data_IF_723792465732
#
_entry.id   IF_723792465732
#
_cell.length_a   1.000
_cell.length_b   1.000
_cell.length_c   1.000
_cell.angle_alpha   90.00
_cell.angle_beta   90.00
_cell.angle_gamma   90.00
#
_symmetry.space_group_name_H-M   'P 1'
#
loop_
_entity.id
_entity.type
_entity.pdbx_description
1 polymer ?
#
# COMPACT_ATOMS: atom_id res chain seq x y z
N UNK A 1 -8.56 -2.04 -22.19
CA UNK A 1 -9.13 -0.74 -21.07
C UNK A 1 -7.85 -1.36 -20.09
N UNK A 2 -6.60 -0.88 -19.35
CA UNK A 2 -6.07 -0.85 -18.75
C UNK A 2 -6.23 -0.15 -17.31
N UNK A 3 -5.86 0.01 -16.32
CA UNK A 3 -5.66 0.54 -15.10
C UNK A 3 -4.50 0.79 -14.70
N UNK A 4 -4.71 2.27 -14.49
CA UNK A 4 -3.20 2.91 -14.47
C UNK A 4 -3.16 3.66 -13.44
N UNK A 5 -1.73 4.46 -12.43
CA UNK A 5 -1.74 4.82 -11.61
C UNK A 5 -1.46 6.08 -12.83
N UNK A 6 -2.50 7.17 -12.48
CA UNK A 6 -2.19 8.59 -12.61
C UNK A 6 -1.89 9.46 -11.78
N UNK A 7 -1.36 9.53 -10.83
CA UNK A 7 -1.12 9.70 -9.55
C UNK A 7 -0.60 9.29 -8.46
N UNK A 8 0.90 9.45 -7.53
CA UNK A 8 1.13 8.99 -6.39
C UNK A 8 1.89 9.56 -5.57
N UNK A 9 1.65 10.05 -4.45
CA UNK A 9 1.89 10.69 -3.65
C UNK A 9 2.22 10.34 -1.99
N UNK A 10 3.20 11.25 -1.12
CA UNK A 10 3.54 10.87 -0.09
C UNK A 10 3.58 12.03 0.78
N UNK A 11 2.68 12.15 2.12
CA UNK A 11 3.14 13.11 2.88
C UNK A 11 3.63 12.71 4.49
N UNK A 12 5.29 13.37 4.78
CA UNK A 12 5.59 12.79 5.98
C UNK A 12 6.20 14.36 6.71
N UNK A 13 6.08 13.87 8.15
CA UNK A 13 6.48 14.63 8.86
C UNK A 13 5.41 15.25 9.93
N UNK A 14 4.21 14.62 9.96
CA UNK A 14 3.10 14.91 10.98
C UNK A 14 3.16 13.69 11.70
N UNK A 15 2.65 13.54 12.70
CA UNK A 15 2.07 12.32 14.16
C UNK A 15 0.91 11.80 13.56
N UNK A 16 0.13 12.16 13.14
CA UNK A 16 -1.57 11.85 12.56
C UNK A 16 -1.29 10.58 11.10
N UNK A 17 -1.64 9.69 11.27
CA UNK A 17 -2.32 8.94 10.21
C UNK A 17 -3.18 9.79 8.88
N UNK A 18 -4.10 9.73 9.43
CA UNK A 18 -5.41 10.89 9.22
C UNK A 18 -4.59 11.95 8.46
N UNK A 19 -4.39 12.91 9.08
CA UNK A 19 -3.78 13.90 8.74
C UNK A 19 -2.71 13.76 7.28
N UNK A 20 -1.98 12.89 7.40
CA UNK A 20 -0.64 12.65 6.00
C UNK A 20 -1.68 11.99 5.06
N UNK A 21 -2.34 10.51 5.22
CA UNK A 21 -3.11 10.00 4.19
C UNK A 21 -4.23 10.64 3.73
N UNK A 22 -4.74 11.80 3.89
CA UNK A 22 -5.51 13.48 3.54
C UNK A 22 -4.56 14.10 3.12
N UNK A 23 -3.72 14.71 3.47
CA UNK A 23 -2.22 15.57 2.70
C UNK A 23 -2.03 14.87 1.35
N UNK A 24 -1.52 13.57 1.33
CA UNK A 24 -1.18 12.77 0.35
C UNK A 24 -2.76 12.82 -0.90
N UNK A 25 -3.82 12.43 -0.14
CA UNK A 25 -4.64 12.46 -0.72
C UNK A 25 -5.30 13.69 -1.88
N UNK A 26 -5.31 14.64 -0.95
CA UNK A 26 -5.61 16.44 -1.70
C UNK A 26 -4.50 16.64 -2.68
N UNK A 27 -3.17 16.06 -2.60
CA UNK A 27 -1.91 16.31 -3.46
C UNK A 27 -2.46 15.41 -4.38
N UNK A 28 -1.82 14.14 -4.72
CA UNK A 28 -2.50 13.14 -5.29
C UNK A 28 -3.78 13.37 -6.48
N UNK A 29 -4.75 13.77 -6.01
CA UNK A 29 -5.92 14.39 -6.63
C UNK A 29 -5.14 15.56 -7.28
N UNK A 30 -4.64 16.43 -7.02
CA UNK A 30 -4.69 18.11 -7.65
C UNK A 30 -3.48 17.53 -8.72
N UNK A 31 -2.22 16.54 -8.54
CA UNK A 31 -1.47 16.09 -9.57
C UNK A 31 -1.66 15.65 -10.41
N UNK A 32 -3.11 14.86 -10.63
CA UNK A 32 -3.89 14.34 -11.33
C UNK A 32 -4.83 15.32 -12.50
N UNK A 33 -4.76 16.50 -11.92
CA UNK A 33 -5.77 17.09 -12.06
C UNK A 33 -7.29 17.16 -12.05
N UNK A 34 -7.26 16.28 -11.48
CA UNK A 34 -8.87 16.07 -10.79
C UNK A 34 -9.47 16.88 -9.71
N UNK A 35 -10.90 16.77 -9.36
CA UNK A 35 -11.29 17.21 -8.15
C UNK A 35 -11.91 16.29 -7.33
N UNK A 36 -11.91 16.93 -6.14
CA UNK A 36 -13.01 16.10 -4.93
C UNK A 36 -13.84 15.07 -5.27
N UNK A 37 -14.81 15.72 -5.87
CA UNK A 37 -15.78 15.26 -6.38
C UNK A 37 -15.81 14.21 -7.24
N UNK A 38 -14.82 13.88 -8.00
CA UNK A 38 -14.85 13.32 -9.09
C UNK A 38 -14.07 11.97 -8.74
N UNK A 39 -14.07 11.45 -7.31
CA UNK A 39 -12.99 10.39 -6.53
C UNK A 39 -14.75 9.68 -6.21
N UNK A 40 -14.94 8.20 -6.84
CA UNK A 40 -15.66 7.32 -7.06
C UNK A 40 -15.80 6.55 -6.11
N UNK A 41 -14.76 6.10 -5.34
CA UNK A 41 -14.09 5.33 -4.17
C UNK A 41 -12.96 5.70 -3.41
N UNK A 42 -12.77 5.59 -2.16
CA UNK A 42 -11.65 5.32 -1.32
C UNK A 42 -11.57 4.62 -0.40
N UNK A 43 -9.84 4.21 -1.01
CA UNK A 43 -9.99 2.54 0.16
C UNK A 43 -8.42 2.90 1.19
N UNK A 44 -9.05 2.92 2.41
CA UNK A 44 -8.13 3.12 3.02
C UNK A 44 -7.17 1.75 3.69
N UNK A 45 -6.00 1.52 3.90
CA UNK A 45 -5.42 0.17 4.04
C UNK A 45 -4.39 0.67 4.96
N UNK A 46 -4.31 1.86 5.77
CA UNK A 46 -3.87 1.88 6.89
C UNK A 46 -4.17 0.71 8.00
N UNK A 47 -3.07 0.17 9.13
CA UNK A 47 -3.39 -0.44 9.81
C UNK A 47 -3.59 0.02 11.25
N UNK A 48 -2.27 1.06 11.58
CA UNK A 48 -2.06 1.73 12.88
C UNK A 48 -2.55 2.99 13.09
N UNK A 49 -3.30 3.01 13.72
CA UNK A 49 -4.32 3.96 13.74
C UNK A 49 -4.65 5.09 14.92
N UNK A 50 -4.51 6.35 14.46
CA UNK A 50 -4.43 7.63 15.56
C UNK A 50 -5.80 7.46 16.80
N UNK A 51 -5.29 7.29 17.81
CA UNK A 51 -6.31 6.89 19.25
C UNK A 51 -6.56 5.94 19.28
N UNK A 52 -5.94 5.03 18.59
CA UNK A 52 -6.36 3.59 18.43
C UNK A 52 -8.09 3.32 18.13
N UNK A 53 -8.40 4.07 17.43
CA UNK A 53 -10.05 4.80 17.24
C UNK A 53 -10.34 3.26 16.11
N UNK A 54 -11.64 2.70 17.17
CA UNK A 54 -12.17 1.62 16.52
C UNK A 54 -13.32 1.83 15.17
N UNK A 55 -13.79 2.93 15.73
CA UNK A 55 -15.31 3.89 15.24
C UNK A 55 -15.11 5.25 15.09
N UNK A 56 -15.59 5.97 13.76
CA UNK A 56 -15.59 5.56 12.48
C UNK A 56 -14.56 5.02 11.84
N UNK A 57 -14.77 4.69 10.51
CA UNK A 57 -14.14 3.78 9.89
C UNK A 57 -12.99 5.38 9.31
N UNK A 58 -11.64 4.54 9.46
CA UNK A 58 -10.42 5.92 9.11
C UNK A 58 -10.72 6.57 7.74
N UNK A 59 -10.84 5.32 6.43
CA UNK A 59 -11.51 6.32 5.31
C UNK A 59 -11.74 7.14 5.06
N UNK A 60 -13.59 7.07 6.48
CA UNK A 60 -14.57 8.20 6.56
C UNK A 60 -14.03 9.56 7.11
N UNK A 61 -12.86 10.03 7.90
CA UNK A 61 -12.28 10.90 7.88
C UNK A 61 -11.30 11.21 7.55
N UNK A 62 -10.42 10.47 6.43
CA UNK A 62 -9.51 10.78 5.63
C UNK A 62 -10.38 11.47 4.35
N UNK A 63 -11.27 10.80 3.97
CA UNK A 63 -12.39 11.27 3.21
C UNK A 63 -12.64 12.38 3.06
N UNK A 64 -13.25 12.71 4.60
CA UNK A 64 -13.72 14.42 5.51
C UNK A 64 -12.69 15.41 5.02
N UNK A 65 -11.32 14.72 5.80
CA UNK A 65 -10.11 15.73 6.04
C UNK A 65 -9.63 15.93 3.98
N UNK A 66 -9.81 15.27 3.32
CA UNK A 66 -9.28 15.36 1.81
C UNK A 66 -10.39 16.12 1.03
N UNK A 67 -11.40 16.24 1.61
CA UNK A 67 -13.14 17.23 0.53
C UNK A 67 -13.44 16.77 -0.02
N UNK A 68 -13.83 15.39 0.13
CA UNK A 68 -14.14 13.98 -0.69
C UNK A 68 -15.66 14.04 -0.83
N UNK A 69 -16.56 14.43 -1.82
CA UNK A 69 -18.09 14.18 -1.62
C UNK A 69 -18.32 14.73 -0.18
N UNK A 70 -18.36 15.74 -0.11
CA UNK A 70 -18.80 16.84 1.29
C UNK A 70 -20.22 17.14 1.01
N UNK A 71 -20.88 16.97 -0.22
CA UNK A 71 -21.77 17.75 -0.28
C UNK A 71 -22.57 16.55 -1.05
N UNK A 72 -24.14 16.21 -1.04
CA UNK A 72 -25.31 15.46 -1.54
C UNK A 72 -25.72 16.48 -2.36
N UNK A 73 -26.27 15.86 -3.53
CA UNK A 73 -27.10 16.41 -4.48
C UNK A 73 -28.22 15.28 -4.78
N UNK A 74 -29.86 15.06 -4.94
CA UNK A 74 -30.39 13.83 -5.12
C UNK A 74 -29.91 13.59 -6.77
N UNK A 75 -29.77 12.35 -7.03
CA UNK A 75 -29.72 11.54 -8.14
C UNK A 75 -27.67 11.66 -8.50
N UNK A 76 -27.11 12.19 -7.55
CA UNK A 76 -25.64 12.06 -7.46
C UNK A 76 -25.53 10.06 -6.61
N UNK A 77 -24.27 9.59 -7.26
CA UNK A 77 -23.84 8.33 -6.62
C UNK A 77 -22.99 8.61 -5.84
N UNK A 78 -22.77 8.60 -4.47
CA UNK A 78 -21.78 9.25 -3.69
C UNK A 78 -20.60 8.02 -3.74
N UNK A 79 -19.18 9.09 -3.15
CA UNK A 79 -17.87 8.02 -3.11
C UNK A 79 -18.08 6.93 -1.65
N UNK A 80 -17.58 5.77 -2.26
CA UNK A 80 -17.85 4.73 -1.70
C UNK A 80 -16.66 4.47 -0.84
N UNK A 81 -16.37 4.95 0.24
CA UNK A 81 -14.99 5.34 1.23
C UNK A 81 -15.11 3.59 2.06
N UNK A 82 -13.96 3.54 2.65
CA UNK A 82 -13.91 1.72 3.01
C UNK A 82 -12.55 1.57 3.67
N UNK A 83 -12.06 1.06 5.00
CA UNK A 83 -11.20 0.70 5.14
C UNK A 83 -10.74 -0.94 4.94
N UNK A 84 -9.62 -1.21 3.67
CA UNK A 84 -9.29 -2.40 3.89
C UNK A 84 -8.02 -2.92 4.59
N UNK A 85 -8.20 -3.14 5.81
CA UNK A 85 -6.70 -3.57 6.16
C UNK A 85 -6.27 -5.04 6.14
N UNK A 86 -5.18 -5.15 5.36
CA UNK A 86 -4.17 -6.50 5.47
C UNK A 86 -2.45 -5.82 5.16
N UNK A 87 -2.59 -5.32 6.44
CA UNK A 87 -0.65 -4.77 6.60
C UNK A 87 0.01 -4.66 5.55
N UNK A 88 1.00 -5.12 4.92
CA UNK A 88 2.03 -5.08 3.94
C UNK A 88 1.51 -5.18 2.92
N UNK A 89 0.42 -5.93 2.44
CA UNK A 89 -0.24 -6.26 1.28
C UNK A 89 -1.67 -5.32 0.79
N UNK A 90 -2.46 -4.41 1.77
CA UNK A 90 -3.31 -3.85 1.22
C UNK A 90 -3.13 -3.03 0.21
N UNK A 91 -2.27 -2.62 -0.24
CA UNK A 91 -2.05 -1.36 -1.46
C UNK A 91 -2.17 -2.54 -2.39
N UNK A 92 -1.79 -3.79 -2.07
CA UNK A 92 -2.03 -4.91 -3.78
C UNK A 92 -3.39 -5.60 -3.83
N UNK A 93 -4.28 -5.50 -2.22
CA UNK A 93 -5.57 -6.25 -2.12
C UNK A 93 -6.34 -5.08 -2.80
N UNK A 94 -6.37 -4.07 -2.16
CA UNK A 94 -6.88 -2.51 -3.04
C UNK A 94 -6.93 -2.35 -4.36
N UNK A 95 -5.56 -2.21 -5.47
CA UNK A 95 -5.55 -2.54 -6.62
C UNK A 95 -6.91 -3.31 -6.75
N UNK A 96 -6.47 -4.93 -6.26
CA UNK A 96 -7.39 -6.14 -6.74
C UNK A 96 -9.02 -5.63 -7.09
N UNK A 97 -9.31 -4.88 -5.59
CA UNK A 97 -10.45 -4.85 -5.41
C UNK A 97 -11.14 -3.19 -6.12
N UNK A 98 -10.16 -2.58 -6.70
CA UNK A 98 -9.99 -1.03 -7.57
C UNK A 98 -10.36 -1.66 -9.20
N UNK A 99 -9.81 -3.03 -9.24
CA UNK A 99 -9.99 -3.13 -10.73
C UNK A 99 -11.46 -3.65 -10.77
N UNK A 100 -12.37 -4.92 -9.85
CA UNK A 100 -13.73 -4.84 -10.32
C UNK A 100 -14.57 -3.37 -9.72
N UNK A 101 -14.37 -2.64 -9.15
CA UNK A 101 -14.68 -1.21 -8.81
C UNK A 101 -14.81 -0.67 -10.57
N UNK A 102 -13.82 -0.59 -11.20
CA UNK A 102 -13.74 0.19 -12.60
C UNK A 102 -14.24 -0.57 -13.42
N UNK A 103 -14.46 -1.88 -13.03
CA UNK A 103 -15.51 -2.74 -14.12
C UNK A 103 -17.03 -2.01 -14.45
N UNK A 104 -17.82 -1.35 -13.59
CA UNK A 104 -18.67 -0.05 -13.26
C UNK A 104 -18.64 0.67 -14.15
N UNK A 105 -19.55 1.23 -15.33
CA UNK A 105 -19.54 2.16 -16.08
C UNK A 105 -19.43 3.84 -15.34
N UNK A 106 -20.43 3.83 -14.18
CA UNK A 106 -20.16 4.91 -13.48
C UNK A 106 -19.05 5.03 -12.14
N UNK A 107 -17.74 4.06 -12.06
CA UNK A 107 -16.63 4.14 -11.34
C UNK A 107 -15.53 4.43 -12.19
N UNK A 108 -14.74 5.75 -12.28
CA UNK A 108 -13.79 6.20 -13.42
C UNK A 108 -12.52 6.74 -12.67
N UNK A 109 -12.80 6.60 -11.07
CA UNK A 109 -11.49 7.35 -9.98
C UNK A 109 -11.84 5.97 -9.25
N UNK A 110 -10.41 5.37 -8.56
CA UNK A 110 -10.34 5.07 -7.43
C UNK A 110 -9.02 5.20 -6.74
N UNK A 111 -9.32 6.42 -5.45
CA UNK A 111 -8.34 6.50 -4.68
C UNK A 111 -7.54 5.23 -3.81
N UNK A 112 -6.60 4.77 -3.41
CA UNK A 112 -5.83 4.09 -2.86
C UNK A 112 -5.25 4.96 -1.51
N UNK A 113 -5.58 5.10 -0.27
CA UNK A 113 -4.63 5.99 0.80
C UNK A 113 -4.03 4.84 1.34
N UNK A 114 -3.23 4.98 2.29
CA UNK A 114 -2.38 4.38 3.36
C UNK A 114 -2.11 5.38 4.39
N UNK A 115 -1.70 5.09 5.73
CA UNK A 115 -1.28 5.88 6.64
C UNK A 115 -1.20 4.98 7.66
N UNK A 116 0.12 5.03 8.51
CA UNK A 116 0.68 4.18 10.04
C UNK A 116 1.09 5.51 10.87
N UNK A 117 0.37 5.66 11.93
CA UNK A 117 1.37 6.12 12.92
C UNK A 117 0.96 5.38 14.08
N UNK A 118 2.35 6.42 15.23
CA UNK A 118 1.70 5.87 16.65
C UNK A 118 0.44 6.16 16.92
N UNK A 119 -0.48 5.47 17.82
CA UNK A 119 -1.84 6.25 18.02
C UNK A 119 -1.64 7.58 19.04
N UNK A 120 -1.11 7.92 19.54
CA UNK A 120 -0.39 8.88 20.47
C UNK A 120 -0.43 10.26 19.31
N UNK A 121 -0.41 9.91 18.31
CA UNK A 121 -0.03 11.05 17.08
C UNK A 121 0.98 12.02 17.55
N UNK A 122 2.00 11.74 17.75
CA UNK A 122 3.25 12.26 17.77
C UNK A 122 4.06 11.82 16.90
N UNK A 123 4.82 13.05 16.57
CA UNK A 123 5.23 13.16 15.52
C UNK A 123 6.88 12.49 15.62
N UNK A 124 7.39 12.77 16.65
CA UNK A 124 8.59 12.15 17.04
C UNK A 124 8.34 10.62 17.37
N UNK A 125 9.07 9.65 16.76
CA UNK A 125 9.78 8.42 17.31
C UNK A 125 8.97 7.87 18.91
N UNK A 126 8.68 6.48 18.96
CA UNK A 126 7.56 6.08 20.09
C UNK A 126 8.89 4.73 20.47
N UNK A 127 9.21 4.99 21.73
CA UNK A 127 9.58 3.31 22.26
C UNK A 127 9.36 1.83 21.76
N UNK A 128 9.78 1.71 20.96
CA UNK A 128 9.06 0.15 20.78
C UNK A 128 7.64 0.14 19.68
N UNK A 129 7.73 1.68 19.19
CA UNK A 129 7.25 1.64 17.97
C UNK A 129 8.00 1.93 16.52
N UNK A 130 8.26 0.69 15.53
CA UNK A 130 9.34 0.65 14.33
C UNK A 130 8.35 1.89 13.09
N UNK A 131 7.50 1.97 13.23
CA UNK A 131 6.66 2.53 12.23
C UNK A 131 7.05 4.22 12.38
N UNK A 132 7.86 4.87 10.99
CA UNK A 132 7.56 5.93 10.63
C UNK A 132 6.46 6.34 10.49
N UNK A 133 5.47 7.10 11.07
CA UNK A 133 4.55 7.92 10.31
C UNK A 133 4.39 8.48 8.55
N UNK A 134 4.18 7.89 7.82
CA UNK A 134 4.01 7.84 6.47
C UNK A 134 2.72 7.91 5.83
N UNK A 135 1.90 9.12 5.22
CA UNK A 135 0.54 8.97 4.49
C UNK A 135 1.17 8.57 3.04
N UNK A 136 0.27 8.09 1.94
CA UNK A 136 0.53 7.82 0.87
C UNK A 136 -0.88 7.96 0.12
N UNK A 137 -0.98 8.21 -0.95
CA UNK A 137 -2.27 8.33 -1.73
C UNK A 137 -1.88 7.89 -3.31
N UNK A 138 -2.23 6.63 -4.01
CA UNK A 138 -2.39 6.71 -5.41
C UNK A 138 -3.52 6.45 -5.87
N UNK A 139 -4.04 7.53 -7.49
CA UNK A 139 -4.98 7.39 -7.75
C UNK A 139 -4.85 6.45 -8.85
N UNK A 140 -6.35 5.47 -8.79
CA UNK A 140 -6.11 4.96 -10.28
C UNK A 140 -7.48 5.17 -11.25
N UNK A 141 -7.14 5.63 -12.22
CA UNK A 141 -8.04 5.07 -13.98
C UNK A 141 -7.97 4.25 -14.89
N UNK A 142 -9.34 4.54 -14.75
CA UNK A 142 -9.21 3.54 -16.58
C UNK A 142 -8.86 4.10 -17.44
N UNK A 143 -7.46 3.56 -18.42
CA UNK A 143 -7.42 4.06 -20.05
C UNK A 143 -7.57 3.08 -20.86
N UNK A 144 -7.59 3.44 -21.95
CA UNK A 144 -7.47 2.66 -23.37
C UNK A 144 -6.35 2.00 -23.43
N UNK A 145 -5.98 0.83 -23.63
CA UNK A 145 -4.75 0.23 -23.89
C UNK A 145 -4.58 -0.84 -23.29
N UNK A 146 -3.24 -1.53 -23.60
CA UNK A 146 -2.75 -2.14 -23.22
C UNK A 146 -1.90 -1.73 -21.44
N UNK A 147 -1.86 -1.17 -21.40
CA UNK A 147 -0.73 -0.21 -20.05
C UNK A 147 -1.70 -0.57 -19.06
N UNK A 148 -1.62 -0.71 -17.57
CA UNK A 148 -2.01 -1.17 -16.38
C UNK A 148 -1.50 -2.36 -15.62
N UNK A 149 -2.50 -2.83 -14.81
CA UNK A 149 -2.56 -3.78 -13.51
C UNK A 149 -2.89 -4.71 -14.11
N UNK A 150 -1.91 -6.23 -14.23
CA UNK A 150 -2.82 -7.07 -14.36
C UNK A 150 -3.08 -7.86 -13.61
N UNK A 151 -3.20 -9.51 -13.02
CA UNK A 151 -4.17 -9.91 -11.98
C UNK A 151 -2.68 -9.97 -10.99
N UNK A 152 -3.77 -10.02 -9.57
CA UNK A 152 -3.48 -10.22 -8.24
C UNK A 152 -2.93 -11.84 -7.71
N UNK A 153 -1.74 -12.07 -7.49
CA UNK A 153 -0.98 -13.40 -7.02
C UNK A 153 -0.42 -13.45 -5.69
N UNK A 154 -1.40 -14.48 -5.18
CA UNK A 154 -1.41 -14.61 -3.71
C UNK A 154 -0.19 -15.85 -3.42
N UNK A 155 0.60 -15.44 -2.10
CA UNK A 155 0.91 -16.94 -1.72
C UNK A 155 1.47 -16.87 -0.09
N UNK A 156 0.70 -18.08 0.67
CA UNK A 156 0.32 -17.63 2.14
C UNK A 156 0.59 -19.05 2.38
N UNK A 157 1.00 -19.00 3.85
CA UNK A 157 1.03 -20.52 5.23
C UNK A 157 0.01 -21.20 4.64
N UNK A 158 -0.11 -22.67 5.04
CA UNK A 158 -1.86 -23.81 4.99
C UNK A 158 -1.86 -23.33 6.54
N UNK A 159 -3.03 -22.95 6.59
CA UNK A 159 -3.85 -22.85 8.02
C UNK A 159 -3.69 -21.84 8.80
N UNK A 160 -3.94 -21.50 10.45
CA UNK A 160 -4.09 -20.54 10.63
C UNK A 160 -2.83 -19.85 10.91
N UNK A 161 -2.15 -18.66 10.92
CA UNK A 161 -1.16 -18.08 12.31
C UNK A 161 -1.27 -17.86 13.40
N UNK A 162 -0.51 -18.30 14.08
CA UNK A 162 -0.57 -17.76 15.94
C UNK A 162 -0.64 -16.44 15.89
N UNK A 163 -1.18 -16.29 16.80
CA UNK A 163 -1.71 -14.42 17.10
C UNK A 163 0.30 -13.86 17.52
N UNK A 164 0.39 -13.14 16.99
CA UNK A 164 2.08 -12.27 17.03
C UNK A 164 1.68 -10.87 17.87
N UNK A 165 0.74 -10.16 17.79
CA UNK A 165 -0.43 -9.30 18.68
C UNK A 165 -0.82 -9.81 19.84
N UNK A 166 -0.32 -9.89 20.69
CA UNK A 166 -1.38 -10.00 21.84
C UNK A 166 -1.31 -8.91 23.27
N UNK A 167 -2.17 -8.61 24.14
CA UNK A 167 -1.72 -8.53 25.57
C UNK A 167 -1.08 -9.75 26.49
N UNK A 168 -0.37 -9.62 27.25
CA UNK A 168 0.03 -10.58 28.41
C UNK A 168 -1.34 -10.09 29.94
N UNK A 169 -2.52 -10.78 29.50
CA UNK A 169 -3.44 -10.18 30.88
C UNK A 169 -3.05 -10.19 32.23
N UNK A 170 -2.32 -10.79 32.52
CA UNK A 170 -1.16 -11.23 33.69
C UNK A 170 -0.06 -9.99 33.81
N UNK A 171 0.55 -9.81 32.96
CA UNK A 171 1.62 -8.88 33.48
C UNK A 171 1.36 -7.51 32.84
N UNK A 172 -0.20 -7.46 32.21
CA UNK A 172 -0.44 -5.82 31.93
C UNK A 172 -0.47 -4.36 33.05
N UNK A 173 -0.47 -5.34 33.81
CA UNK A 173 -1.25 -4.14 35.27
C UNK A 173 -2.14 -3.49 34.82
N UNK A 174 -1.59 -1.70 35.17
CA UNK A 174 -2.53 -0.87 34.88
C UNK A 174 -2.00 0.56 33.65
N UNK A 175 -0.94 -0.21 33.13
CA UNK A 175 -0.86 0.15 31.90
C UNK A 175 -1.18 -0.61 30.41
N UNK A 176 -2.06 -1.93 30.34
CA UNK A 176 -2.52 -2.51 29.67
C UNK A 176 -2.99 -2.38 28.67
N UNK A 177 -4.10 -0.86 28.73
CA UNK A 177 -4.82 -0.35 27.79
C UNK A 177 -3.73 0.26 26.52
N UNK A 178 -2.77 0.87 26.74
CA UNK A 178 -1.46 1.16 26.02
C UNK A 178 -0.54 0.63 25.82
N UNK A 179 -0.91 -0.59 25.75
CA UNK A 179 0.53 -1.45 25.09
C UNK A 179 -0.03 -2.83 24.84
N UNK A 180 0.78 -3.40 23.90
CA UNK A 180 1.09 -4.31 23.24
C UNK A 180 2.11 -4.62 22.84
N UNK A 181 2.04 -5.68 23.18
CA UNK A 181 3.04 -7.11 22.61
C UNK A 181 3.17 -7.43 21.28
N UNK A 182 4.05 -7.51 20.17
CA UNK A 182 3.96 -7.95 19.06
C UNK A 182 5.30 -9.10 18.92
N UNK A 183 4.96 -10.22 19.09
CA UNK A 183 6.47 -10.91 18.82
C UNK A 183 6.62 -10.62 16.96
N UNK A 184 8.06 -10.52 17.16
CA UNK A 184 8.30 -10.54 15.39
C UNK A 184 9.40 -11.22 15.03
N UNK A 185 9.54 -12.48 15.84
CA UNK A 185 10.13 -13.57 15.23
C UNK A 185 10.02 -14.09 13.99
N UNK A 186 9.35 -14.05 13.62
CA UNK A 186 8.92 -14.43 11.68
C UNK A 186 9.88 -15.19 11.25
N UNK A 187 9.33 -16.11 10.30
CA UNK A 187 10.45 -17.01 9.83
C UNK A 187 10.99 -15.91 7.97
N UNK A 188 12.06 -15.32 7.83
CA UNK A 188 12.22 -14.53 6.87
C UNK A 188 12.46 -15.53 5.99
N UNK A 189 12.45 -16.57 5.96
CA UNK A 189 12.68 -17.42 4.60
C UNK A 189 11.77 -17.85 4.21
N UNK A 190 10.68 -18.23 5.26
CA UNK A 190 9.42 -18.40 4.85
C UNK A 190 8.57 -17.27 4.16
N UNK A 191 8.46 -16.39 4.45
CA UNK A 191 7.83 -15.09 3.83
C UNK A 191 8.59 -14.51 2.54
N UNK A 192 10.09 -14.82 2.46
CA UNK A 192 10.79 -14.98 1.30
C UNK A 192 9.79 -16.16 0.40
N UNK A 193 9.83 -17.14 0.51
CA UNK A 193 9.27 -17.99 0.06
C UNK A 193 8.31 -17.87 -0.40
N UNK A 194 7.17 -17.40 -0.11
CA UNK A 194 5.94 -16.64 -0.79
C UNK A 194 6.07 -15.84 -1.36
N UNK A 195 6.67 -14.58 -1.37
CA UNK A 195 7.06 -13.77 -1.96
C UNK A 195 7.67 -13.82 -3.84
N UNK A 196 8.71 -15.01 -3.46
CA UNK A 196 9.08 -15.64 -4.78
C UNK A 196 7.78 -16.03 -5.23
N UNK A 197 7.05 -17.01 -4.74
CA UNK A 197 5.91 -18.01 -5.51
C UNK A 197 5.20 -16.90 -6.15
N UNK A 198 4.62 -15.70 -5.40
CA UNK A 198 3.79 -14.92 -6.06
C UNK A 198 4.49 -14.14 -7.04
N UNK A 199 5.70 -13.96 -6.77
CA UNK A 199 6.05 -12.74 -8.04
C UNK A 199 6.37 -13.77 -9.16
N UNK A 200 6.75 -14.78 -9.08
CA UNK A 200 6.83 -16.12 -10.37
C UNK A 200 5.72 -16.27 -11.36
N UNK A 201 4.54 -16.09 -10.41
CA UNK A 201 3.21 -16.67 -11.39
C UNK A 201 2.64 -14.88 -11.82
N UNK A 202 2.98 -13.52 -11.25
CA UNK A 202 2.76 -12.72 -11.79
C UNK A 202 3.68 -12.26 -12.98
N UNK A 203 4.69 -12.84 -12.96
CA UNK A 203 5.68 -12.62 -13.94
C UNK A 203 5.58 -13.24 -15.19
N UNK A 204 5.31 -14.76 -14.95
CA UNK A 204 4.22 -15.80 -16.15
C UNK A 204 3.72 -15.15 -16.64
N UNK A 205 2.39 -14.24 -16.39
CA UNK A 205 1.41 -13.78 -16.55
C UNK A 205 1.38 -13.11 -17.62
N UNK A 206 2.43 -12.08 -16.64
CA UNK A 206 3.38 -10.57 -17.86
C UNK A 206 3.77 -10.92 -19.31
N UNK A 207 3.84 -12.02 -19.36
CA UNK A 207 5.00 -12.20 -20.12
C UNK A 207 5.89 -11.34 -20.87
N UNK A 208 6.76 -10.75 -19.98
CA UNK A 208 8.05 -9.78 -19.50
C UNK A 208 9.47 -10.31 -19.80
N UNK A 209 10.33 -9.65 -20.11
CA UNK A 209 11.99 -10.04 -20.00
C UNK A 209 12.12 -9.32 -18.52
N UNK A 210 12.79 -10.47 -17.94
CA UNK A 210 13.45 -10.03 -16.59
C UNK A 210 14.12 -8.70 -16.34
N UNK A 211 15.02 -8.70 -17.74
CA UNK A 211 15.76 -6.89 -18.13
C UNK A 211 14.74 -6.07 -18.23
N UNK A 212 13.68 -5.86 -18.61
CA UNK A 212 12.77 -4.93 -18.76
C UNK A 212 11.66 -4.90 -17.48
N UNK A 213 12.08 -5.54 -16.35
CA UNK A 213 11.54 -5.14 -15.24
C UNK A 213 11.99 -4.77 -14.16
N UNK A 214 11.08 -3.92 -13.30
CA UNK A 214 11.34 -2.89 -12.30
C UNK A 214 10.75 -3.57 -10.98
N UNK A 215 11.57 -4.34 -9.80
CA UNK A 215 11.01 -4.63 -8.45
C UNK A 215 10.79 -2.92 -7.49
N UNK A 216 9.12 -3.23 -7.16
CA UNK A 216 8.86 -2.68 -6.54
C UNK A 216 8.63 -3.04 -5.02
N UNK A 217 9.14 -3.12 -3.92
CA UNK A 217 8.53 -3.99 -2.60
C UNK A 217 8.75 -3.25 -1.78
N UNK A 218 8.23 -3.83 -0.38
CA UNK A 218 8.82 -3.42 0.63
C UNK A 218 10.14 -3.94 1.56
N UNK A 219 10.43 -3.68 2.63
CA UNK A 219 11.28 -3.94 3.79
C UNK A 219 11.19 -4.84 4.99
N UNK A 220 10.23 -5.45 4.70
CA UNK A 220 10.12 -6.87 5.98
C UNK A 220 11.27 -6.53 6.81
N UNK A 221 12.54 -6.95 6.35
CA UNK A 221 13.86 -7.12 6.98
C UNK A 221 14.59 -6.06 6.24
N UNK A 222 15.75 -5.29 6.04
CA UNK A 222 16.47 -4.50 5.50
C UNK A 222 17.67 -5.57 4.51
N UNK A 223 17.75 -6.35 4.24
CA UNK A 223 18.03 -7.42 3.42
C UNK A 223 17.31 -8.15 2.34
N UNK A 224 15.80 -8.06 2.73
CA UNK A 224 14.83 -8.61 2.05
C UNK A 224 14.73 -8.20 0.54
N UNK A 225 14.93 -6.57 0.14
CA UNK A 225 14.66 -6.53 -1.59
C UNK A 225 15.88 -7.44 -2.30
N UNK A 226 16.95 -6.94 -1.41
CA UNK A 226 18.29 -7.68 -2.18
C UNK A 226 18.16 -8.97 -2.65
N UNK A 227 17.48 -10.13 -0.86
CA UNK A 227 17.29 -11.75 -1.58
C UNK A 227 16.35 -11.71 -2.29
N UNK A 228 15.16 -11.00 -2.31
CA UNK A 228 14.23 -11.22 -3.70
C UNK A 228 14.24 -11.02 -5.16
N UNK A 229 15.18 -10.20 -5.01
CA UNK A 229 15.96 -9.42 -6.22
C UNK A 229 16.84 -10.56 -6.91
N UNK A 230 17.81 -11.36 -6.00
CA UNK A 230 18.50 -12.42 -6.13
C UNK A 230 18.16 -13.88 -6.46
N UNK A 231 16.58 -13.55 -5.89
CA UNK A 231 16.13 -15.16 -6.27
C UNK A 231 15.23 -14.69 -7.45
N UNK A 232 15.06 -14.16 -8.02
CA UNK A 232 13.69 -13.76 -9.34
C UNK A 232 14.47 -13.67 -10.44
N UNK A 233 16.14 -13.84 -10.60
CA UNK A 233 17.22 -12.90 -11.14
C UNK A 233 17.07 -11.76 -11.54
N UNK A 234 16.10 -10.61 -11.41
CA UNK A 234 16.48 -9.38 -11.13
C UNK A 234 17.34 -8.64 -10.78
N UNK A 235 18.12 -7.75 -11.86
CA UNK A 235 19.39 -7.22 -11.77
C UNK A 235 19.64 -6.11 -10.31
N UNK A 236 19.89 -6.04 -9.06
CA UNK A 236 19.81 -5.22 -8.21
C UNK A 236 19.59 -4.01 -8.31
N UNK A 237 20.37 -3.33 -9.63
CA UNK A 237 19.89 -1.74 -9.46
C UNK A 237 18.55 -1.57 -10.21
N UNK A 238 17.81 -3.06 -10.87
CA UNK A 238 16.66 -2.79 -11.38
C UNK A 238 15.34 -3.07 -10.05
N UNK A 239 15.59 -2.61 -8.85
CA UNK A 239 14.91 -2.49 -7.56
C UNK A 239 14.69 -1.35 -7.12
N UNK A 240 13.66 -1.39 -6.75
CA UNK A 240 13.50 -0.05 -5.75
C UNK A 240 12.42 -0.45 -4.69
N UNK A 241 12.91 -0.32 -3.47
CA UNK A 241 11.96 -0.32 -1.91
C UNK A 241 11.68 0.98 -1.64
N UNK A 242 11.10 0.70 -0.12
CA UNK A 242 10.62 2.32 0.44
C UNK A 242 12.34 2.80 0.95
N UNK A 243 12.40 4.33 1.24
CA UNK A 243 13.80 4.84 1.26
C UNK A 243 13.99 5.16 2.45
N UNK A 244 12.16 5.41 3.26
CA UNK A 244 12.14 6.44 4.56
C UNK A 244 13.29 5.25 5.49
N UNK A 245 13.57 6.54 6.25
CA UNK A 245 14.90 5.92 7.67
C UNK A 245 14.58 5.02 8.53
N UNK A 246 13.03 4.60 8.29
CA UNK A 246 12.54 3.56 9.29
C UNK A 246 10.97 2.99 8.45
N UNK A 247 10.69 1.69 9.08
CA UNK A 247 9.78 1.14 8.06
C UNK A 247 8.25 2.04 8.14
N UNK A 248 8.10 2.35 6.64
CA UNK A 248 6.79 2.52 6.00
C UNK A 248 5.22 2.16 6.34
N UNK A 249 5.89 0.77 6.63
CA UNK A 249 4.36 -0.06 6.69
C UNK A 249 3.68 -0.34 5.08
N UNK A 250 2.47 0.29 5.61
CA UNK A 250 1.15 0.03 4.67
C UNK A 250 1.68 1.06 3.45
N UNK A 251 2.60 1.82 3.73
CA UNK A 251 3.05 3.69 2.41
C UNK A 251 4.03 2.76 2.12
N UNK A 252 4.50 1.90 2.22
CA UNK A 252 6.12 1.07 1.58
C UNK A 252 5.68 1.11 0.19
N UNK A 253 4.91 0.39 -0.30
CA UNK A 253 4.88 0.61 -1.81
C UNK A 253 4.62 1.64 -2.97
N UNK A 254 3.25 2.59 -2.56
CA UNK A 254 3.47 3.85 -3.16
C UNK A 254 4.54 4.56 -3.06
N UNK A 255 5.73 4.58 -1.55
CA UNK A 255 7.06 5.03 -1.47
C UNK A 255 7.81 4.93 -2.29
N UNK A 256 8.13 3.25 -2.39
CA UNK A 256 8.61 2.52 -3.01
C UNK A 256 9.01 2.58 -5.07
N UNK A 257 7.35 3.29 -5.19
CA UNK A 257 6.80 3.58 -6.42
C UNK A 257 7.14 4.87 -7.18
N UNK A 258 6.93 5.89 -5.90
CA UNK A 258 7.32 7.00 -6.01
C UNK A 258 8.92 7.54 -6.33
N UNK A 259 9.83 6.95 -5.66
CA UNK A 259 10.96 6.87 -5.37
C UNK A 259 11.50 6.43 -6.48
N UNK A 260 11.00 5.07 -7.02
CA UNK A 260 11.56 4.72 -8.32
C UNK A 260 10.71 5.59 -9.37
N UNK A 261 9.95 6.41 -9.23
CA UNK A 261 9.86 7.44 -11.12
C UNK A 261 10.59 8.76 -10.32
N UNK A 262 10.77 9.12 -9.37
CA UNK A 262 11.42 10.58 -9.29
C UNK A 262 12.78 10.31 -9.92
N UNK A 263 13.59 9.30 -9.71
CA UNK A 263 14.95 8.75 -10.20
C UNK A 263 14.91 8.02 -11.49
N UNK A 264 13.70 7.99 -12.28
CA UNK A 264 13.83 7.51 -13.59
C UNK A 264 14.01 6.13 -13.95
N UNK A 265 13.94 5.36 -13.07
CA UNK A 265 14.38 3.78 -13.15
C UNK A 265 13.05 3.61 -13.93
N UNK A 266 11.97 3.92 -13.52
CA UNK A 266 10.43 3.93 -14.31
C UNK A 266 10.85 3.53 -15.92
N UNK A 267 11.76 4.73 -16.31
CA UNK A 267 12.15 4.89 -17.61
C UNK A 267 12.79 3.69 -18.56
N UNK A 268 13.40 3.11 -17.65
CA UNK A 268 14.16 1.35 -18.24
C UNK A 268 13.34 0.49 -17.76
N UNK A 269 12.41 0.71 -17.82
CA UNK A 269 11.32 -0.64 -17.72
C UNK A 269 10.25 -0.73 -18.09
N UNK A 270 9.74 -1.87 -18.60
CA UNK A 270 8.50 -1.98 -19.69
C UNK A 270 7.31 -2.17 -18.40
N UNK A 271 7.95 -2.99 -17.55
CA UNK A 271 6.62 -3.60 -15.96
C UNK A 271 7.46 -2.83 -15.29
N UNK A 272 6.30 -2.71 -14.06
CA UNK A 272 6.91 -2.73 -12.55
C UNK A 272 5.85 -3.81 -12.10
N UNK A 273 7.01 -4.33 -11.60
CA UNK A 273 6.73 -5.83 -10.04
C UNK A 273 6.51 -5.75 -9.12
N UNK A 274 4.91 -5.30 -8.50
CA UNK A 274 4.89 -4.72 -6.87
C UNK A 274 5.11 -6.38 -6.26
N UNK A 275 5.65 -6.48 -4.98
CA UNK A 275 5.52 -7.67 -4.54
C UNK A 275 5.67 -7.29 -2.93
N UNK A 276 4.61 -6.98 -2.16
CA UNK A 276 4.28 -7.27 -0.89
C UNK A 276 4.54 -8.74 -0.05
N UNK A 277 5.21 -8.69 0.83
CA UNK A 277 5.19 -9.75 1.57
C UNK A 277 4.76 -9.14 3.40
N UNK A 278 3.89 -9.34 4.30
CA UNK A 278 3.70 -9.13 5.41
C UNK A 278 3.40 -10.65 6.41
N UNK A 279 2.28 -9.89 7.65
CA UNK A 279 2.09 -11.06 8.54
C UNK A 279 0.90 -11.84 7.72
N UNK A 280 1.06 -12.91 8.65
CA UNK A 280 0.42 -13.95 7.68
C UNK A 280 0.95 -16.03 8.01
N UNK A 281 2.56 -15.75 7.74
CA UNK A 281 3.23 -14.91 6.63
C UNK A 281 2.16 -15.19 5.39
N UNK A 282 2.42 -14.25 4.53
CA UNK A 282 1.96 -14.11 3.33
C UNK A 282 2.42 -13.50 2.18
N UNK A 283 2.66 -13.44 0.74
CA UNK A 283 2.64 -12.47 0.03
C UNK A 283 1.96 -11.87 -1.23
N UNK A 284 1.84 -10.91 -1.58
CA UNK A 284 1.03 -10.72 -2.82
C UNK A 284 2.09 -10.18 -4.24
N UNK A 285 1.53 -10.25 -5.27
CA UNK A 285 2.49 -9.79 -6.36
C UNK A 285 1.42 -9.15 -7.53
N UNK A 286 1.63 -8.33 -7.95
CA UNK A 286 0.89 -8.01 -9.14
C UNK A 286 2.11 -7.31 -10.55
N UNK A 287 1.68 -7.92 -11.79
CA UNK A 287 2.11 -6.77 -12.51
C UNK A 287 1.80 -5.96 -12.86
N UNK A 288 2.50 -4.73 -13.38
CA UNK A 288 2.07 -3.45 -13.59
C UNK A 288 2.83 -2.86 -15.09
N UNK A 289 2.08 -2.84 -15.99
CA UNK A 289 2.36 -2.77 -16.96
C UNK A 289 2.77 -1.02 -17.52
N UNK A 290 3.45 -0.57 -17.53
CA UNK A 290 3.97 1.00 -17.61
C UNK A 290 3.22 1.67 -18.91
N UNK A 291 2.56 2.91 -18.73
CA UNK A 291 2.21 3.34 -19.43
C UNK A 291 3.57 4.29 -19.93
N UNK A 292 3.73 3.79 -21.79
CA UNK A 292 4.64 4.00 -22.64
C UNK A 292 4.58 5.67 -23.10
N UNK A 293 5.37 7.05 -23.19
CA UNK A 293 4.93 7.97 -23.49
C UNK A 293 5.21 8.07 -25.19
#
# INVERSE_FOLDING_TARGET
MGIVITSVTTEIGGGSSIEQAAGAARRAIAEAGATPEQIDALINTGVYRDSNMVEPAMSALIQQQAGIGLEYHSGDVPCLSFDLMNGACGILNAIQVSQALLEAPTVHRVLLVSGDAHPSKSAEPQPGFPIKPVGAAMLLEKVPGPAGFGALHISATDGRPAAEGFLRLSEMGTTGRSSIVVDRAGNVEELLHHAVSAAEEALDVAEVPLDRTLLICGRPTADFPARLAHRLGIDPEAVSADDTESDAHTSALPVAYLAARDSGKLDRADVALFVAAGAGPSAAAIAYRLPKP
#
